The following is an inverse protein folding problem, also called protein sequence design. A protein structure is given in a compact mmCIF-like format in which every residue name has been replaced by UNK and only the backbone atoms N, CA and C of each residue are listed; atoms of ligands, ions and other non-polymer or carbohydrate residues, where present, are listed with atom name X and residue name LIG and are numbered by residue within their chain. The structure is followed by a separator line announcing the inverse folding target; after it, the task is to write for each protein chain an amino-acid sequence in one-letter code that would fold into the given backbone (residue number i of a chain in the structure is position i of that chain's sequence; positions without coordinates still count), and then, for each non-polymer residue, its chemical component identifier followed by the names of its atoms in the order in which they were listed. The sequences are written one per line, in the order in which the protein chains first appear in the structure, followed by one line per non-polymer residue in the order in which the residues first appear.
data_IF_142034934616
#
_entry.id   IF_142034934616
#
_cell.length_a   1.000
_cell.length_b   1.000
_cell.length_c   1.000
_cell.angle_alpha   90.00
_cell.angle_beta   90.00
_cell.angle_gamma   90.00
#
_symmetry.space_group_name_H-M   'P 1'
#
loop_
_entity.id
_entity.type
_entity.pdbx_description
1 polymer ?
#
# COMPACT_ATOMS: atom_id res chain seq x y z
N UNK A 1 13.46 15.85 6.40
CA UNK A 1 12.59 16.84 7.54
C UNK A 1 11.62 15.95 8.36
N UNK A 2 10.65 15.87 7.97
CA UNK A 2 9.39 14.68 8.81
C UNK A 2 9.75 13.62 9.47
N UNK A 3 10.11 12.61 8.28
CA UNK A 3 10.77 11.10 9.11
C UNK A 3 12.03 11.62 10.06
N UNK A 4 13.00 12.89 9.26
CA UNK A 4 14.08 12.79 10.31
C UNK A 4 13.87 13.34 11.87
N UNK A 5 13.00 14.40 11.61
CA UNK A 5 12.52 14.63 12.79
C UNK A 5 11.90 13.44 13.55
N UNK A 6 11.18 13.27 13.49
CA UNK A 6 10.56 11.89 14.14
C UNK A 6 11.68 10.75 14.80
N UNK A 7 11.93 10.44 13.76
CA UNK A 7 13.55 9.32 14.12
C UNK A 7 14.52 10.31 15.30
N UNK A 8 14.90 11.58 15.10
CA UNK A 8 15.64 12.50 15.99
C UNK A 8 14.54 12.36 17.32
N UNK A 9 13.34 12.68 17.53
CA UNK A 9 13.30 12.56 19.01
C UNK A 9 12.51 11.16 19.39
N UNK A 10 13.50 9.96 18.88
CA UNK A 10 13.11 8.94 18.96
C UNK A 10 12.04 8.13 18.88
N UNK A 11 11.21 7.95 17.89
CA UNK A 11 10.18 7.38 16.94
C UNK A 11 10.05 7.24 16.17
N UNK A 12 9.23 6.05 15.68
CA UNK A 12 9.93 5.06 14.84
C UNK A 12 8.46 5.86 13.42
N UNK A 13 9.44 6.18 12.45
CA UNK A 13 9.08 7.05 11.60
C UNK A 13 8.37 6.08 10.29
N UNK A 14 7.97 4.71 10.45
CA UNK A 14 7.59 3.94 9.83
C UNK A 14 5.89 4.25 9.26
N UNK A 15 6.04 4.75 10.22
CA UNK A 15 3.91 5.00 10.39
C UNK A 15 3.70 6.15 9.34
N UNK A 16 4.32 7.15 9.35
CA UNK A 16 4.62 7.98 7.97
C UNK A 16 4.94 7.47 6.60
N UNK A 17 6.06 6.63 6.85
CA UNK A 17 6.60 6.42 5.65
C UNK A 17 5.83 5.18 4.71
N UNK A 18 5.73 4.14 5.42
CA UNK A 18 4.44 3.77 4.70
C UNK A 18 3.69 3.71 3.88
N UNK A 19 2.54 5.08 4.95
CA UNK A 19 1.53 5.65 4.17
C UNK A 19 1.99 6.33 2.93
N UNK A 20 3.02 6.85 2.81
CA UNK A 20 3.35 7.81 1.46
C UNK A 20 3.61 7.08 0.55
N UNK A 21 3.93 5.53 -0.04
CA UNK A 21 4.05 4.93 -1.20
C UNK A 21 2.46 4.51 -1.27
N UNK A 22 1.61 4.00 -0.33
CA UNK A 22 0.39 3.87 -1.16
C UNK A 22 -0.26 4.78 -1.26
N UNK A 23 -0.46 5.98 -0.56
CA UNK A 23 -1.05 7.29 -1.05
C UNK A 23 -0.84 7.40 -2.67
N UNK A 24 0.59 7.72 -2.44
CA UNK A 24 1.36 8.01 -3.59
C UNK A 24 0.78 7.19 -5.24
N UNK A 25 1.00 5.86 -4.84
CA UNK A 25 0.41 5.37 -5.89
C UNK A 25 -1.05 5.30 -6.17
N UNK A 26 -2.61 5.84 -5.08
CA UNK A 26 -3.66 6.14 -5.34
C UNK A 26 -3.94 7.81 -6.15
N UNK A 27 -3.15 8.57 -5.58
CA UNK A 27 -2.93 10.08 -6.13
C UNK A 27 -2.63 9.92 -7.71
N UNK A 28 -1.62 9.02 -7.78
CA UNK A 28 -1.20 8.64 -9.33
C UNK A 28 -2.17 8.41 -10.46
N UNK A 29 -2.69 7.51 -10.12
CA UNK A 29 -3.38 5.82 -10.51
C UNK A 29 -4.53 5.74 -10.33
N UNK A 30 -5.17 6.08 -9.28
CA UNK A 30 -6.21 5.85 -9.05
C UNK A 30 -7.59 6.82 -10.08
N UNK A 31 -8.85 6.34 -9.93
CA UNK A 31 -9.78 6.92 -10.48
C UNK A 31 -10.37 7.98 -9.32
N UNK A 32 -10.89 8.79 -9.76
CA UNK A 32 -11.86 9.66 -9.30
C UNK A 32 -12.57 9.33 -8.05
N UNK A 33 -12.88 8.36 -7.99
CA UNK A 33 -14.41 7.35 -7.47
C UNK A 33 -13.17 7.04 -6.24
N UNK A 34 -12.19 6.16 -6.61
CA UNK A 34 -11.22 5.46 -5.45
C UNK A 34 -10.71 6.74 -4.53
N UNK A 35 -9.95 7.95 -5.46
CA UNK A 35 -9.34 9.46 -4.58
C UNK A 35 -10.40 9.71 -3.36
N UNK A 36 -11.84 10.07 -4.20
CA UNK A 36 -12.81 10.58 -3.20
C UNK A 36 -12.86 9.78 -1.88
N UNK A 37 -13.11 8.07 -2.30
CA UNK A 37 -12.90 7.43 -1.07
C UNK A 37 -12.35 7.34 0.14
N UNK A 38 -11.03 7.09 -0.63
CA UNK A 38 -9.79 6.80 0.58
C UNK A 38 -9.29 8.09 0.82
N UNK A 39 -8.51 8.99 0.41
CA UNK A 39 -7.73 9.64 0.76
C UNK A 39 -8.08 10.83 1.81
N UNK A 40 -9.40 11.13 1.94
CA UNK A 40 -10.02 11.96 2.64
C UNK A 40 -9.85 11.55 4.20
N UNK A 41 -10.23 10.09 4.30
CA UNK A 41 -10.22 9.05 5.30
C UNK A 41 -8.79 9.38 5.98
N UNK A 42 -7.73 8.70 4.75
CA UNK A 42 -6.27 8.35 4.95
C UNK A 42 -5.52 9.85 5.59
N UNK A 43 -5.90 11.39 4.88
CA UNK A 43 -5.99 12.32 5.88
C UNK A 43 -6.44 12.82 6.98
N UNK A 44 -7.70 11.72 7.41
CA UNK A 44 -8.16 12.81 8.94
C UNK A 44 -7.32 11.10 9.69
N UNK A 45 -6.66 10.60 9.34
CA UNK A 45 -5.85 9.24 10.09
C UNK A 45 -7.35 8.32 10.69
N UNK A 46 -8.05 8.51 9.63
CA UNK A 46 -9.47 7.03 9.87
C UNK A 46 -9.02 6.06 9.31
N UNK A 47 -8.35 6.07 8.23
CA UNK A 47 -7.86 4.96 7.42
C UNK A 47 -6.80 5.18 7.19
N UNK A 48 -5.72 3.80 7.43
CA UNK A 48 -4.53 3.79 7.41
C UNK A 48 -3.99 2.49 6.55
N UNK A 49 -3.58 2.74 5.37
CA UNK A 49 -2.88 1.78 4.08
C UNK A 49 -1.13 1.53 4.50
N UNK A 50 -0.63 0.33 5.16
CA UNK A 50 0.77 0.42 5.55
C UNK A 50 1.08 -0.90 4.90
N UNK A 51 0.51 -1.98 4.44
CA UNK A 51 0.81 -3.00 4.15
C UNK A 51 1.12 -3.31 2.29
N UNK A 52 2.51 -3.09 2.19
CA UNK A 52 2.74 -3.43 0.50
C UNK A 52 2.84 -5.09 0.34
N UNK A 53 1.83 -5.94 -0.10
CA UNK A 53 2.09 -7.32 -0.55
C UNK A 53 2.21 -7.50 -1.83
N UNK A 54 4.14 -7.14 -1.59
CA UNK A 54 4.29 -7.51 -2.65
C UNK A 54 5.27 -9.38 -2.70
N UNK A 55 6.26 -8.84 -1.77
CA UNK A 55 7.19 -10.53 -1.41
C UNK A 55 6.35 -11.34 -1.07
N UNK A 56 6.56 -13.14 -1.77
CA UNK A 56 6.31 -13.94 -1.64
C UNK A 56 7.12 -15.12 -0.99
N UNK A 57 6.52 -15.97 -0.40
CA UNK A 57 7.81 -17.04 0.20
C UNK A 57 9.00 -17.33 -0.90
N UNK A 58 8.54 -17.71 -2.09
CA UNK A 58 9.08 -18.26 -2.99
C UNK A 58 9.23 -17.28 -4.44
N UNK A 59 9.40 -15.77 -3.92
CA UNK A 59 9.46 -14.49 -5.12
C UNK A 59 10.06 -13.50 -4.00
N UNK A 60 11.68 -13.10 -3.88
CA UNK A 60 11.46 -12.00 -3.61
C UNK A 60 12.26 -10.64 -4.34
N UNK A 61 13.30 -10.78 -4.74
CA UNK A 61 14.31 -9.84 -5.41
C UNK A 61 13.87 -9.50 -6.82
N UNK A 62 13.16 -10.63 -7.19
CA UNK A 62 12.74 -10.68 -9.01
C UNK A 62 11.39 -10.96 -8.73
N UNK A 63 10.66 -9.99 -8.43
CA UNK A 63 9.24 -9.32 -8.27
C UNK A 63 8.72 -9.56 -9.63
N UNK A 64 9.19 -9.85 -10.63
CA UNK A 64 8.14 -10.43 -12.31
C UNK A 64 7.90 -11.63 -11.60
N UNK A 65 8.62 -12.42 -11.23
CA UNK A 65 8.33 -14.39 -10.80
C UNK A 65 6.56 -14.31 -9.85
N UNK A 66 6.11 -13.84 -9.39
CA UNK A 66 5.07 -13.54 -8.69
C UNK A 66 4.23 -14.96 -9.17
N UNK A 67 3.69 -15.04 -8.10
CA UNK A 67 2.42 -16.59 -8.07
C UNK A 67 1.21 -16.69 -7.87
N UNK A 68 0.85 -14.93 -7.05
CA UNK A 68 -0.04 -14.58 -6.85
C UNK A 68 -0.46 -14.14 -8.48
N UNK A 69 -2.08 -14.85 -7.64
CA UNK A 69 -3.35 -14.62 -9.57
C UNK A 69 -4.41 -13.94 -9.10
N UNK A 70 -4.98 -12.90 -9.78
CA UNK A 70 -6.36 -11.90 -9.97
C UNK A 70 -6.97 -12.50 -10.99
N UNK A 71 -7.99 -13.29 -11.30
CA UNK A 71 -9.21 -14.09 -12.09
C UNK A 71 -10.22 -12.56 -11.92
N UNK A 72 -10.65 -12.32 -12.84
CA UNK A 72 -11.87 -11.82 -13.44
C UNK A 72 -13.06 -12.33 -13.30
N UNK A 73 -14.08 -12.16 -12.64
CA UNK A 73 -15.33 -12.59 -12.15
C UNK A 73 -16.63 -12.00 -12.40
N UNK A 74 -17.26 -11.36 -13.44
CA UNK A 74 -18.06 -10.27 -13.56
C UNK A 74 -17.30 -8.90 -12.60
N UNK A 75 -18.12 -8.22 -12.05
CA UNK A 75 -17.78 -6.88 -11.56
C UNK A 75 -16.48 -7.45 -10.54
N UNK A 76 -15.93 -8.44 -10.15
CA UNK A 76 -15.24 -8.61 -8.87
C UNK A 76 -13.79 -9.26 -9.00
N UNK A 77 -12.93 -9.46 -8.73
CA UNK A 77 -11.19 -10.52 -8.87
C UNK A 77 -11.59 -11.16 -7.62
N UNK A 78 -11.22 -12.48 -8.07
CA UNK A 78 -11.02 -13.88 -7.24
C UNK A 78 -9.20 -13.80 -7.03
N UNK A 79 -8.57 -13.45 -5.87
CA UNK A 79 -7.51 -13.61 -5.84
C UNK A 79 -6.81 -14.58 -5.16
N UNK A 80 -5.94 -15.80 -5.82
CA UNK A 80 -5.51 -16.60 -4.86
C UNK A 80 -3.78 -16.57 -5.03
N UNK A 81 -3.04 -16.65 -3.72
CA UNK A 81 -1.76 -16.58 -3.38
C UNK A 81 -1.66 -16.76 -2.37
N UNK A 82 -0.04 -16.28 -1.77
CA UNK A 82 0.18 -15.68 -0.55
C UNK A 82 1.56 -15.01 -0.31
N UNK A 83 1.33 -14.40 0.69
CA UNK A 83 2.86 -13.07 0.75
C UNK A 83 3.00 -13.42 2.43
N UNK A 84 4.08 -12.65 2.96
CA UNK A 84 5.47 -12.67 3.27
C UNK A 84 5.97 -11.54 3.76
#
# INVERSE_FOLDING_TARGET
VILEEVHASGCNAAACHAQMYIMGTLLRHGSEEQKLNYLPKIAAGELRLQAFGVTEPTTGTDTTKLKTRAVKTGESYIINGQKV
#
